data_IF_369250682973
#
_entry.id   IF_369250682973
#
_cell.length_a   1.000
_cell.length_b   1.000
_cell.length_c   1.000
_cell.angle_alpha   90.00
_cell.angle_beta   90.00
_cell.angle_gamma   90.00
#
_symmetry.space_group_name_H-M   'P 1'
#
loop_
_entity.id
_entity.type
_entity.pdbx_description
1 polymer ?
#
# COMPACT_ATOMS: atom_id res chain seq x y z
N UNK A 1 -30.02 -33.12 -0.92
CA UNK A 1 -28.63 -32.84 -0.86
C UNK A 1 -28.39 -32.30 0.66
N UNK A 2 -27.41 -32.15 1.25
CA UNK A 2 -27.51 -31.98 2.40
C UNK A 2 -27.65 -30.40 2.47
N UNK A 3 -28.52 -29.72 2.84
CA UNK A 3 -28.67 -27.49 3.19
C UNK A 3 -27.57 -27.79 4.15
N UNK A 4 -26.36 -27.88 4.20
CA UNK A 4 -25.39 -26.61 5.67
C UNK A 4 -26.30 -25.79 6.11
N UNK A 5 -26.18 -25.53 7.40
CA UNK A 5 -26.76 -25.19 7.99
C UNK A 5 -26.63 -23.56 8.17
N UNK A 6 -26.11 -22.95 7.03
CA UNK A 6 -26.22 -21.34 6.77
C UNK A 6 -26.95 -20.43 6.80
N UNK A 7 -28.23 -21.22 6.65
CA UNK A 7 -29.33 -20.26 6.46
C UNK A 7 -30.56 -20.13 7.65
N UNK A 8 -29.30 -20.52 9.05
CA UNK A 8 -29.95 -20.17 10.74
C UNK A 8 -29.19 -19.44 11.23
N UNK A 9 -27.52 -19.15 10.47
CA UNK A 9 -27.13 -18.40 11.40
C UNK A 9 -26.89 -17.40 11.60
N UNK A 10 -27.63 -16.71 10.79
CA UNK A 10 -28.21 -15.18 10.48
C UNK A 10 -29.11 -15.37 12.16
N UNK A 11 -30.10 -15.91 12.15
CA UNK A 11 -30.93 -16.01 13.45
C UNK A 11 -30.25 -16.05 14.71
N UNK A 12 -29.08 -17.26 14.74
CA UNK A 12 -28.00 -17.55 15.97
C UNK A 12 -27.34 -16.24 16.24
N UNK A 13 -26.97 -15.66 15.10
CA UNK A 13 -25.98 -14.91 15.22
C UNK A 13 -26.40 -13.10 14.82
N UNK A 14 -27.23 -12.91 15.48
CA UNK A 14 -27.92 -11.24 14.96
C UNK A 14 -26.93 -10.05 15.02
N UNK A 15 -25.87 -10.21 16.27
CA UNK A 15 -24.86 -9.42 16.46
C UNK A 15 -23.35 -9.47 15.74
N UNK A 16 -23.28 -9.91 15.11
CA UNK A 16 -22.25 -10.41 14.07
C UNK A 16 -22.09 -9.04 13.13
N UNK A 17 -20.54 -8.83 13.51
CA UNK A 17 -20.35 -7.54 12.99
C UNK A 17 -19.00 -7.99 12.02
N UNK A 18 -18.15 -9.03 11.88
CA UNK A 18 -17.05 -9.45 11.41
C UNK A 18 -17.12 -10.79 10.85
N UNK A 19 -17.30 -11.14 9.30
CA UNK A 19 -17.43 -12.39 8.80
C UNK A 19 -16.16 -12.56 8.03
N UNK A 20 -15.70 -13.58 7.78
CA UNK A 20 -14.72 -14.18 7.01
C UNK A 20 -14.90 -15.28 6.43
N UNK A 21 -15.20 -15.47 5.02
CA UNK A 21 -15.61 -16.59 4.38
C UNK A 21 -14.90 -17.18 3.41
N UNK A 22 -14.44 -18.53 3.69
CA UNK A 22 -13.28 -18.94 2.26
C UNK A 22 -14.01 -19.93 1.87
N UNK A 23 -14.75 -20.37 1.96
CA UNK A 23 -16.03 -21.10 0.80
C UNK A 23 -16.87 -20.25 0.14
N UNK A 24 -17.00 -20.96 -1.61
CA UNK A 24 -18.33 -20.07 -2.32
C UNK A 24 -19.81 -20.03 -1.72
N UNK A 25 -20.35 -19.21 -1.96
CA UNK A 25 -21.13 -18.16 -1.30
C UNK A 25 -22.17 -18.25 -2.56
N UNK A 26 -23.25 -19.34 -3.04
CA UNK A 26 -24.62 -19.46 -3.95
C UNK A 26 -25.46 -18.67 -3.28
N UNK A 27 -25.73 -18.59 -2.02
CA UNK A 27 -26.99 -18.31 -2.12
C UNK A 27 -26.98 -17.01 -0.45
N UNK A 28 -28.43 -16.52 -0.53
CA UNK A 28 -28.37 -15.42 0.21
C UNK A 28 -28.92 -15.64 1.83
N UNK A 29 -27.90 -15.10 2.67
CA UNK A 29 -27.68 -15.18 3.69
C UNK A 29 -26.60 -14.15 4.51
N UNK A 30 -25.64 -13.37 3.91
CA UNK A 30 -25.25 -12.50 4.11
C UNK A 30 -25.87 -11.45 4.74
N UNK A 31 -26.36 -10.94 3.52
CA UNK A 31 -27.38 -9.65 3.85
C UNK A 31 -28.40 -9.80 4.55
N UNK A 32 -28.62 -10.87 5.61
CA UNK A 32 -29.47 -10.91 6.85
C UNK A 32 -28.38 -10.51 8.41
N UNK A 33 -27.24 -10.54 7.61
CA UNK A 33 -26.60 -10.20 9.28
C UNK A 33 -26.55 -8.06 8.88
N UNK A 34 -27.57 -7.47 9.86
CA UNK A 34 -27.90 -6.25 10.00
C UNK A 34 -26.82 -5.17 10.53
N UNK A 35 -25.92 -6.12 11.66
CA UNK A 35 -24.83 -5.52 12.41
C UNK A 35 -23.40 -5.94 11.53
N UNK A 36 -23.00 -6.03 10.28
CA UNK A 36 -22.06 -6.37 9.86
C UNK A 36 -21.60 -5.39 9.37
N UNK A 37 -20.34 -5.09 9.84
CA UNK A 37 -19.22 -3.97 9.34
C UNK A 37 -18.10 -4.17 8.99
N UNK A 38 -17.51 -5.48 8.92
CA UNK A 38 -16.55 -5.75 7.98
C UNK A 38 -17.00 -7.17 7.69
N UNK A 39 -16.74 -7.54 5.94
CA UNK A 39 -16.63 -8.86 4.94
C UNK A 39 -15.52 -9.11 4.36
N UNK A 40 -15.10 -10.13 4.59
CA UNK A 40 -13.80 -10.50 3.89
C UNK A 40 -14.55 -11.98 2.90
N UNK A 41 -14.38 -12.43 1.66
CA UNK A 41 -14.51 -13.10 1.11
C UNK A 41 -13.41 -13.71 0.48
N UNK A 42 -12.73 -14.49 0.29
CA UNK A 42 -11.85 -15.77 -0.48
C UNK A 42 -12.49 -16.97 -1.43
N UNK A 43 -13.76 -17.00 -0.97
CA UNK A 43 -14.23 -17.96 -2.15
C UNK A 43 -15.21 -16.79 -2.89
N UNK A 44 -15.63 -17.45 -4.23
CA UNK A 44 -16.31 -16.92 -5.27
C UNK A 44 -17.87 -16.22 -4.82
N UNK A 45 -18.47 -15.72 -5.07
CA UNK A 45 -19.90 -15.01 -4.80
C UNK A 45 -21.07 -14.83 -6.07
N UNK A 46 -21.72 -15.38 -6.27
CA UNK A 46 -23.05 -14.97 -7.03
C UNK A 46 -23.15 -13.95 -7.10
N UNK A 47 -23.73 -13.58 -8.04
CA UNK A 47 -23.71 -11.21 -8.40
C UNK A 47 -25.34 -11.46 -7.49
N UNK A 48 -26.53 -12.46 -7.56
CA UNK A 48 -27.63 -11.88 -6.78
C UNK A 48 -26.95 -11.82 -5.42
N UNK A 49 -26.15 -12.58 -4.64
CA UNK A 49 -25.68 -12.69 -2.94
C UNK A 49 -24.88 -11.18 -2.97
N UNK A 50 -23.79 -10.88 -3.92
CA UNK A 50 -23.37 -9.83 -3.67
C UNK A 50 -24.39 -8.55 -3.68
N UNK A 51 -24.97 -8.17 -4.64
CA UNK A 51 -26.31 -7.06 -4.79
C UNK A 51 -26.83 -7.40 -3.35
N UNK A 52 -27.39 -8.41 -3.30
CA UNK A 52 -27.91 -8.23 -1.74
C UNK A 52 -27.60 -8.01 -0.61
N UNK A 53 -26.10 -8.23 -0.26
CA UNK A 53 -25.19 -7.57 0.23
C UNK A 53 -24.87 -6.07 0.27
N UNK A 54 -24.37 -5.40 -1.10
CA UNK A 54 -24.77 -4.06 -1.12
C UNK A 54 -26.26 -3.50 -0.81
N UNK A 55 -27.23 -4.06 -0.69
CA UNK A 55 -28.63 -3.14 -0.88
C UNK A 55 -28.76 -3.02 0.91
N UNK A 56 -28.73 -4.61 1.55
CA UNK A 56 -29.11 -4.95 2.95
C UNK A 56 -28.01 -4.41 4.17
N UNK A 57 -26.47 -4.73 3.90
CA UNK A 57 -25.79 -4.57 4.80
C UNK A 57 -25.39 -3.04 5.28
N UNK A 58 -26.26 -2.13 5.27
CA UNK A 58 -26.22 -0.54 5.86
C UNK A 58 -24.87 -0.67 6.77
N UNK A 59 -24.53 -1.14 7.51
CA UNK A 59 -23.48 -0.89 8.17
C UNK A 59 -22.02 -1.34 8.03
N UNK A 60 -22.37 -1.54 6.90
CA UNK A 60 -20.56 -2.44 6.17
C UNK A 60 -19.80 -0.78 5.96
N UNK A 61 -18.66 -1.01 6.65
CA UNK A 61 -17.64 0.24 6.64
C UNK A 61 -16.26 -0.73 5.38
N UNK A 62 -16.39 -1.95 5.55
CA UNK A 62 -15.54 -2.64 5.00
C UNK A 62 -15.57 -3.89 3.91
N UNK A 63 -15.06 -4.17 3.18
CA UNK A 63 -15.14 -4.84 2.16
C UNK A 63 -14.22 -5.47 1.34
N UNK A 64 -13.97 -6.92 1.87
CA UNK A 64 -12.71 -7.52 1.01
C UNK A 64 -13.79 -8.56 -0.05
N UNK A 65 -13.37 -8.39 -1.38
CA UNK A 65 -12.84 -9.25 -2.44
C UNK A 65 -11.82 -9.94 -2.61
N UNK A 66 -11.21 -10.98 -2.12
CA UNK A 66 -10.29 -11.48 -2.23
C UNK A 66 -10.55 -12.76 -3.47
N UNK A 67 -11.45 -12.84 -4.30
CA UNK A 67 -11.28 -14.09 -4.90
C UNK A 67 -11.34 -13.52 -6.50
N UNK A 68 -10.71 -14.16 -7.95
CA UNK A 68 -10.68 -14.33 -9.02
C UNK A 68 -12.03 -13.88 -9.64
N UNK A 69 -12.34 -12.76 -10.31
CA UNK A 69 -13.37 -12.55 -10.63
C UNK A 69 -12.90 -11.20 -10.96
N UNK A 70 -13.52 -10.82 -12.29
CA UNK A 70 -13.42 -9.42 -13.16
C UNK A 70 -15.03 -9.09 -14.14
N UNK A 71 -16.31 -10.04 -13.46
CA UNK A 71 -17.85 -10.15 -14.31
C UNK A 71 -18.61 -9.58 -13.29
N UNK A 72 -18.49 -9.34 -12.11
CA UNK A 72 -19.25 -8.96 -10.82
C UNK A 72 -19.96 -7.20 -11.10
N UNK A 73 -21.01 -6.89 -10.62
CA UNK A 73 -21.37 -5.79 -10.86
C UNK A 73 -21.09 -4.90 -9.64
N UNK A 74 -20.67 -3.99 -9.44
CA UNK A 74 -20.80 -3.06 -8.35
C UNK A 74 -21.72 -1.83 -8.21
N UNK A 75 -22.82 -1.75 -8.73
CA UNK A 75 -23.50 -1.03 -9.46
C UNK A 75 -24.37 0.38 -8.10
N UNK A 76 -24.73 -1.08 -7.08
CA UNK A 76 -24.90 -0.58 -5.88
C UNK A 76 -23.83 -0.27 -4.91
N UNK A 77 -22.57 -0.01 -4.98
CA UNK A 77 -21.78 -0.14 -4.06
C UNK A 77 -22.03 1.30 -3.22
N UNK A 78 -22.66 2.00 -4.06
CA UNK A 78 -22.72 3.34 -3.34
C UNK A 78 -24.12 3.89 -2.10
N UNK A 79 -24.83 2.28 -2.37
CA UNK A 79 -25.98 1.79 -1.17
C UNK A 79 -25.18 1.66 0.18
N UNK A 80 -23.79 1.40 0.04
CA UNK A 80 -23.12 1.42 1.52
C UNK A 80 -22.10 2.57 1.64
N UNK A 81 -23.09 3.29 2.03
CA UNK A 81 -22.62 4.80 2.48
C UNK A 81 -21.24 5.18 3.54
N UNK A 82 -21.38 4.34 4.59
CA UNK A 82 -20.05 3.65 5.54
C UNK A 82 -19.07 3.34 4.81
N UNK A 83 -18.66 2.95 3.65
CA UNK A 83 -17.98 2.04 3.42
C UNK A 83 -16.24 2.97 3.09
N UNK A 84 -15.81 2.33 3.99
CA UNK A 84 -14.26 2.90 4.10
C UNK A 84 -12.93 2.19 3.61
N UNK A 85 -13.41 1.15 3.53
CA UNK A 85 -12.03 0.20 3.03
C UNK A 85 -12.61 -1.03 1.81
N UNK A 86 -11.92 -0.78 1.20
CA UNK A 86 -12.62 -1.60 -0.14
C UNK A 86 -11.19 -2.31 -0.89
N UNK A 87 -11.41 -3.47 -1.06
CA UNK A 87 -10.38 -4.70 -1.80
C UNK A 87 -11.23 -5.51 -2.87
N UNK A 88 -10.72 -4.97 -3.91
CA UNK A 88 -11.44 -5.79 -5.18
C UNK A 88 -9.80 -5.99 -6.62
N UNK A 89 -10.21 -7.27 -6.98
CA UNK A 89 -9.27 -7.80 -7.85
C UNK A 89 -8.63 -6.27 -8.66
N UNK A 90 -7.53 -5.92 -9.31
CA UNK A 90 -7.38 -5.04 -10.84
C UNK A 90 -8.35 -4.87 -11.56
N UNK A 91 -9.28 -6.66 -12.34
CA UNK A 91 -9.55 -6.10 -13.20
C UNK A 91 -10.99 -6.03 -12.68
N UNK A 92 -11.96 -6.14 -11.64
CA UNK A 92 -12.96 -5.74 -11.30
C UNK A 92 -12.93 -4.63 -11.17
N UNK A 93 -12.00 -3.59 -10.47
CA UNK A 93 -11.97 -2.30 -10.26
C UNK A 93 -11.87 -1.45 -11.81
N UNK A 94 -10.67 -2.05 -12.55
CA UNK A 94 -10.61 -1.54 -14.18
C UNK A 94 -12.32 -1.49 -15.07
N UNK A 95 -12.92 -2.43 -14.66
CA UNK A 95 -14.11 -2.62 -15.12
C UNK A 95 -15.63 -1.40 -14.66
N UNK A 96 -15.38 -1.06 -13.70
CA UNK A 96 -16.33 -0.27 -12.07
C UNK A 96 -15.76 0.93 -11.38
N UNK A 97 -14.29 1.60 -12.14
CA UNK A 97 -13.66 2.15 -11.59
C UNK A 97 -14.33 3.58 -11.29
N UNK A 98 -15.07 3.64 -12.26
CA UNK A 98 -16.22 5.26 -11.54
C UNK A 98 -17.16 5.04 -10.58
N UNK A 99 -18.04 3.97 -10.40
CA UNK A 99 -18.48 3.46 -9.62
C UNK A 99 -17.78 3.89 -8.05
N UNK A 100 -16.57 3.32 -8.40
CA UNK A 100 -15.24 3.02 -6.52
C UNK A 100 -15.03 4.66 -6.75
N UNK A 101 -14.96 5.10 -7.40
CA UNK A 101 -14.37 6.52 -7.22
C UNK A 101 -15.35 7.52 -6.98
N UNK A 102 -16.46 7.22 -7.14
CA UNK A 102 -17.85 7.92 -6.30
C UNK A 102 -17.69 7.70 -4.54
N UNK A 103 -17.32 6.67 -4.00
CA UNK A 103 -16.99 6.30 -2.75
C UNK A 103 -15.93 7.77 -2.15
N UNK A 104 -16.09 8.88 -1.55
CA UNK A 104 -15.78 9.95 -1.52
C UNK A 104 -14.56 9.59 -0.32
N UNK A 105 -15.40 8.65 0.69
CA UNK A 105 -15.09 8.28 2.15
C UNK A 105 -14.12 7.18 2.64
N UNK A 106 -13.51 6.92 1.57
CA UNK A 106 -12.40 5.78 1.18
C UNK A 106 -11.40 6.35 1.77
N UNK A 107 -11.30 5.23 2.86
CA UNK A 107 -9.70 5.49 3.65
C UNK A 107 -8.49 4.41 2.85
N UNK A 108 -9.20 3.52 2.36
CA UNK A 108 -8.22 2.13 1.93
C UNK A 108 -8.74 1.97 0.87
N UNK A 109 -8.44 1.42 -0.42
CA UNK A 109 -8.49 0.56 -2.04
C UNK A 109 -7.19 -0.03 -2.36
N UNK A 110 -7.75 -1.43 -1.62
CA UNK A 110 -6.37 -2.38 -2.21
C UNK A 110 -7.08 -3.18 -3.40
N UNK A 111 -5.86 -2.79 -4.06
CA UNK A 111 -6.08 -3.47 -5.83
C UNK A 111 -5.06 -5.32 -4.99
N UNK A 112 -6.26 -5.99 -5.78
CA UNK A 112 -5.30 -7.37 -5.85
C UNK A 112 -4.77 -7.99 -7.07
N UNK A 113 -4.09 -8.93 -6.73
CA UNK A 113 -3.67 -9.93 -8.23
C UNK A 113 -3.21 -9.20 -9.15
N UNK A 114 -1.93 -7.88 -8.56
CA UNK A 114 -1.19 -7.27 -9.47
C UNK A 114 -0.51 -7.83 -10.29
N UNK A 115 0.33 -8.78 -9.84
CA UNK A 115 1.78 -9.69 -10.19
C UNK A 115 1.05 -9.55 -11.08
N UNK A 116 0.33 -10.90 -11.82
CA UNK A 116 -0.45 -11.01 -13.23
C UNK A 116 -0.91 -10.71 -14.09
N UNK A 117 -1.01 -9.27 -13.42
CA UNK A 117 -1.81 -7.79 -14.04
C UNK A 117 -1.21 -6.48 -14.58
N UNK A 118 0.06 -6.69 -14.49
CA UNK A 118 1.22 -5.25 -14.25
C UNK A 118 0.59 -4.18 -15.10
N UNK A 119 0.80 -3.89 -16.32
CA UNK A 119 -0.03 -3.55 -17.18
C UNK A 119 -1.63 -2.49 -16.87
N UNK A 120 -2.41 -3.64 -16.31
CA UNK A 120 -3.31 -3.40 -16.31
C UNK A 120 -3.55 -2.28 -14.38
N UNK A 121 -2.87 -2.98 -13.94
CA UNK A 121 -2.63 -2.33 -12.59
C UNK A 121 -2.16 -0.87 -12.21
N UNK A 122 -0.93 -0.63 -13.39
CA UNK A 122 -0.62 0.75 -14.08
C UNK A 122 -1.41 1.77 -14.24
N UNK A 123 -2.12 1.14 -15.58
CA UNK A 123 -3.51 2.16 -15.95
C UNK A 123 -4.41 2.52 -14.22
N UNK A 124 -4.52 1.37 -13.64
CA UNK A 124 -5.69 1.50 -12.54
C UNK A 124 -5.07 2.56 -11.90
N UNK A 125 -3.50 2.27 -11.32
CA UNK A 125 -2.83 3.55 -10.69
C UNK A 125 -2.69 4.92 -11.15
N UNK A 126 -2.83 5.02 -12.15
CA UNK A 126 -3.12 6.23 -13.62
C UNK A 126 -4.51 6.64 -12.87
N UNK A 127 -5.60 6.16 -13.08
CA UNK A 127 -7.02 6.65 -12.98
C UNK A 127 -7.24 6.98 -11.52
N UNK A 128 -6.62 6.11 -10.63
CA UNK A 128 -7.04 6.12 -9.04
C UNK A 128 -6.16 7.92 -8.83
N UNK A 129 -4.61 7.99 -9.19
CA UNK A 129 -3.84 9.20 -8.85
C UNK A 129 -4.70 10.29 -9.53
N UNK A 130 -4.72 10.27 -10.63
CA UNK A 130 -5.49 11.18 -11.53
C UNK A 130 -6.91 12.06 -11.06
N UNK A 131 -7.28 11.28 -10.54
CA UNK A 131 -8.71 11.44 -9.94
C UNK A 131 -8.85 12.16 -8.38
N UNK A 132 -7.38 11.61 -7.28
CA UNK A 132 -7.55 11.79 -5.75
C UNK A 132 -6.44 11.91 -5.36
N UNK A 133 -5.16 12.21 -6.36
CA UNK A 133 -3.47 12.49 -6.04
C UNK A 133 -4.02 13.95 -4.56
N UNK A 134 -4.52 14.54 -4.44
CA UNK A 134 -4.85 15.47 -3.28
C UNK A 134 -5.45 15.11 -2.17
N UNK A 135 -5.97 13.88 -2.30
CA UNK A 135 -6.18 13.24 -0.60
C UNK A 135 -5.23 11.23 -0.17
N UNK A 136 -4.30 10.87 -1.40
CA UNK A 136 -3.39 9.80 -1.01
C UNK A 136 -2.44 10.33 0.12
N UNK A 137 -1.99 9.67 0.82
CA UNK A 137 -1.31 9.65 2.12
C UNK A 137 -0.35 9.09 2.27
N UNK A 138 -0.53 7.33 1.73
CA UNK A 138 0.37 6.28 1.72
C UNK A 138 0.13 5.33 0.76
N UNK A 139 0.55 4.98 -0.21
CA UNK A 139 1.09 4.04 -0.82
C UNK A 139 1.93 3.14 -0.49
N UNK A 140 0.97 1.94 -1.02
CA UNK A 140 2.32 -0.08 -0.74
C UNK A 140 2.15 -0.35 -2.00
N UNK A 141 3.23 -1.08 -2.34
CA UNK A 141 2.93 -1.74 -3.48
C UNK A 141 4.39 -2.87 -3.72
N UNK A 142 3.41 -3.98 -3.88
CA UNK A 142 4.89 -5.00 -5.01
C UNK A 142 4.68 -4.25 -6.27
N UNK A 143 5.89 -4.21 -6.48
CA UNK A 143 6.20 -3.53 -7.90
C UNK A 143 6.81 -4.69 -8.76
N UNK A 144 6.86 -6.39 -8.15
CA UNK A 144 7.34 -7.49 -8.97
C UNK A 144 6.32 -7.44 -10.20
N UNK A 145 6.90 -7.40 -11.27
CA UNK A 145 6.09 -7.74 -12.57
C UNK A 145 6.28 -6.26 -13.46
N UNK A 146 6.44 -5.03 -12.22
CA UNK A 146 7.17 -3.82 -13.03
C UNK A 146 8.06 -4.11 -14.01
N UNK A 147 8.80 -3.90 -15.20
CA UNK A 147 9.79 -4.19 -15.71
C UNK A 147 11.03 -3.11 -15.92
N UNK A 148 10.03 -1.99 -16.07
CA UNK A 148 10.51 -0.30 -16.52
C UNK A 148 10.46 0.68 -15.14
N UNK A 149 10.51 1.38 -14.40
CA UNK A 149 10.82 2.33 -13.23
C UNK A 149 10.01 3.40 -13.75
N UNK A 150 9.82 3.73 -15.17
CA UNK A 150 9.14 4.46 -15.75
C UNK A 150 7.52 4.96 -15.57
N UNK A 151 6.87 3.36 -15.00
CA UNK A 151 6.03 3.38 -14.93
C UNK A 151 5.57 4.50 -13.59
N UNK A 152 6.29 4.58 -12.26
CA UNK A 152 6.56 5.65 -11.91
C UNK A 152 5.95 7.60 -12.59
N UNK A 153 6.73 7.55 -13.57
CA UNK A 153 6.28 8.94 -14.37
C UNK A 153 5.09 8.66 -15.19
N UNK A 154 4.31 7.05 -14.98
CA UNK A 154 3.40 7.10 -15.96
C UNK A 154 2.05 7.67 -15.25
N UNK A 155 2.39 6.56 -13.74
CA UNK A 155 1.21 6.96 -12.84
C UNK A 155 0.84 9.09 -12.36
N UNK A 156 2.06 9.21 -12.31
CA UNK A 156 2.50 10.74 -12.06
C UNK A 156 2.54 10.94 -10.69
N UNK A 157 3.08 9.70 -10.11
CA UNK A 157 3.49 9.81 -8.62
C UNK A 157 3.73 11.23 -7.98
N UNK A 158 4.33 11.45 -8.56
CA UNK A 158 4.87 13.18 -7.93
C UNK A 158 3.96 14.09 -7.69
N UNK A 159 2.66 14.19 -8.80
CA UNK A 159 1.33 14.85 -8.08
C UNK A 159 0.62 14.78 -6.95
N UNK A 160 1.30 13.64 -5.92
CA UNK A 160 0.52 12.97 -4.99
C UNK A 160 1.42 13.71 -3.41
N UNK A 161 1.10 15.40 -4.01
CA UNK A 161 1.47 16.16 -2.53
C UNK A 161 1.16 16.35 -1.12
N UNK A 162 0.21 15.39 -0.52
CA UNK A 162 0.09 15.08 0.59
C UNK A 162 0.52 13.40 0.65
N UNK A 163 1.37 12.70 -0.02
CA UNK A 163 2.24 11.48 -0.02
C UNK A 163 2.87 11.78 1.38
N UNK A 164 2.85 11.29 2.96
CA UNK A 164 3.88 10.66 3.49
C UNK A 164 4.66 9.97 4.03
N UNK A 165 3.93 8.28 3.13
CA UNK A 165 4.57 7.52 3.44
C UNK A 165 4.48 6.75 1.48
N UNK A 166 5.64 6.33 1.54
CA UNK A 166 5.57 5.45 0.36
C UNK A 166 6.53 3.90 0.72
N UNK A 167 5.94 3.16 0.13
CA UNK A 167 6.57 1.33 0.41
C UNK A 167 6.70 0.73 -0.89
N UNK A 168 7.61 0.50 -1.31
CA UNK A 168 8.03 0.26 -2.43
C UNK A 168 9.13 -1.13 -2.56
N UNK A 169 8.00 -2.89 -2.78
CA UNK A 169 8.43 -3.84 -2.44
C UNK A 169 8.82 -4.51 -4.02
N UNK A 170 9.97 -4.88 -4.15
CA UNK A 170 10.44 -5.80 -6.03
C UNK A 170 10.41 -4.86 -6.29
N UNK A 171 10.87 -3.44 -6.09
CA UNK A 171 11.00 -2.36 -7.60
C UNK A 171 12.31 -2.49 -8.16
N UNK A 172 12.77 -1.98 -9.51
CA UNK A 172 14.14 -1.80 -10.22
C UNK A 172 14.51 -0.50 -10.47
N UNK A 173 15.35 0.17 -10.26
CA UNK A 173 15.51 1.32 -10.81
C UNK A 173 16.12 1.46 -11.95
N UNK A 174 16.85 0.47 -12.65
CA UNK A 174 17.33 0.29 -13.68
C UNK A 174 18.60 1.36 -14.38
N UNK A 175 19.28 1.79 -12.66
CA UNK A 175 20.71 2.67 -13.01
C UNK A 175 20.16 4.16 -13.37
N UNK A 176 18.39 4.36 -13.31
CA UNK A 176 18.03 5.16 -13.93
C UNK A 176 17.89 6.59 -13.13
N UNK A 177 18.52 7.99 -13.14
CA UNK A 177 17.96 9.39 -11.86
C UNK A 177 17.12 9.31 -11.81
N UNK A 178 16.49 9.22 -10.19
CA UNK A 178 15.59 9.37 -9.22
C UNK A 178 14.58 10.89 -10.16
N UNK A 179 15.15 12.10 -10.20
CA UNK A 179 14.59 13.09 -11.26
C UNK A 179 13.89 13.12 -11.95
N UNK A 180 14.38 11.96 -12.86
CA UNK A 180 14.14 11.59 -14.38
C UNK A 180 12.56 10.95 -14.13
N UNK A 181 12.45 9.66 -13.17
CA UNK A 181 11.71 9.05 -12.65
C UNK A 181 10.31 10.03 -12.41
N UNK A 182 10.04 11.11 -12.02
CA UNK A 182 8.85 11.82 -11.36
C UNK A 182 8.72 11.16 -9.89
N UNK A 183 10.26 11.17 -8.97
CA UNK A 183 9.52 10.24 -7.73
C UNK A 183 8.65 11.13 -7.13
N UNK A 184 8.01 10.90 -6.18
CA UNK A 184 6.86 11.86 -5.14
C UNK A 184 7.95 12.94 -3.91
N UNK A 185 7.83 13.71 -4.00
CA UNK A 185 7.80 14.29 -2.71
C UNK A 185 7.35 13.59 -1.11
N UNK A 186 7.55 12.67 -0.69
CA UNK A 186 7.32 11.85 0.49
C UNK A 186 7.67 12.87 1.91
N UNK A 187 6.59 12.84 3.22
CA UNK A 187 6.91 13.83 3.66
C UNK A 187 7.24 13.46 5.26
N UNK A 188 6.92 11.64 5.25
CA UNK A 188 7.20 11.01 6.45
C UNK A 188 8.44 10.00 6.45
N UNK A 189 8.11 8.92 5.89
CA UNK A 189 8.84 7.87 5.25
C UNK A 189 8.80 7.14 4.28
N UNK A 190 10.03 6.47 3.69
CA UNK A 190 10.39 5.55 2.49
C UNK A 190 10.51 4.13 3.14
N UNK A 191 9.62 3.45 2.42
CA UNK A 191 10.13 1.86 2.91
C UNK A 191 10.55 1.24 1.18
N UNK A 192 12.08 0.86 1.28
CA UNK A 192 12.86 -0.60 -0.06
C UNK A 192 12.79 -1.89 0.50
N UNK A 193 11.78 -2.44 -0.17
CA UNK A 193 11.97 -4.09 0.53
C UNK A 193 12.44 -4.84 -0.75
N UNK A 194 13.29 -5.44 -0.97
CA UNK A 194 14.23 -6.37 -2.15
C UNK A 194 13.98 -5.30 -2.96
N UNK A 195 14.40 -4.33 -2.89
CA UNK A 195 15.07 -3.78 -4.40
C UNK A 195 16.18 -3.66 -4.51
N UNK A 196 16.57 -4.83 -5.85
CA UNK A 196 17.63 -5.36 -5.97
C UNK A 196 18.88 -4.86 -6.68
N UNK A 197 18.79 -3.68 -7.27
CA UNK A 197 19.55 -2.89 -7.94
C UNK A 197 19.46 -1.18 -7.97
N UNK A 198 18.56 -0.81 -6.47
CA UNK A 198 19.11 0.36 -6.06
C UNK A 198 20.21 0.95 -5.60
N UNK A 199 20.71 2.21 -6.36
CA UNK A 199 22.35 2.33 -5.75
C UNK A 199 22.27 3.55 -4.80
N UNK A 200 23.39 3.55 -4.16
CA UNK A 200 23.42 5.13 -3.53
C UNK A 200 23.38 6.03 -3.76
N UNK A 201 23.38 6.69 -5.03
CA UNK A 201 23.05 7.59 -5.32
C UNK A 201 21.79 7.86 -5.46
N UNK A 202 20.83 7.03 -5.78
CA UNK A 202 19.48 6.71 -6.17
C UNK A 202 18.60 7.23 -5.22
N UNK A 203 19.25 6.34 -3.76
CA UNK A 203 18.75 6.83 -2.86
C UNK A 203 19.05 8.01 -2.01
N UNK A 204 20.71 8.68 -2.31
CA UNK A 204 21.00 9.59 -1.78
C UNK A 204 20.10 10.94 -2.30
N UNK A 205 19.52 10.90 -3.67
CA UNK A 205 18.71 11.50 -4.42
C UNK A 205 17.50 11.60 -3.87
N UNK A 206 16.68 10.58 -3.55
CA UNK A 206 15.10 10.48 -2.88
C UNK A 206 15.46 11.13 -1.66
N UNK A 207 16.40 11.32 -1.12
CA UNK A 207 16.40 12.11 0.26
C UNK A 207 16.56 13.70 -0.37
N UNK A 208 17.42 13.91 -0.95
CA UNK A 208 17.19 15.32 -1.34
C UNK A 208 16.26 16.08 -1.61
N UNK A 209 14.85 15.12 -2.52
CA UNK A 209 13.94 15.31 -3.09
C UNK A 209 12.64 15.41 -2.00
N UNK A 210 13.02 14.79 -1.04
CA UNK A 210 12.31 14.47 0.23
C UNK A 210 12.50 15.20 1.55
N UNK A 211 13.01 16.15 1.79
CA UNK A 211 13.09 17.17 2.74
C UNK A 211 13.02 16.96 4.18
N UNK A 212 11.25 16.61 4.22
CA UNK A 212 10.26 16.27 5.09
C UNK A 212 11.08 15.13 5.75
N UNK A 213 11.48 13.80 5.25
CA UNK A 213 11.87 12.11 5.32
C UNK A 213 12.15 12.30 6.81
N UNK A 214 11.79 11.72 7.69
CA UNK A 214 11.95 10.84 9.38
C UNK A 214 12.41 9.40 9.35
N UNK A 215 11.98 8.86 8.27
CA UNK A 215 12.53 7.11 8.27
C UNK A 215 12.38 6.35 7.06
N UNK A 216 13.81 6.13 6.48
CA UNK A 216 14.12 5.12 6.10
C UNK A 216 13.93 3.88 6.17
N UNK A 217 13.11 2.93 4.96
CA UNK A 217 13.67 1.31 5.80
C UNK A 217 13.86 0.75 4.57
N UNK A 218 15.41 -0.02 4.40
CA UNK A 218 15.77 -0.66 3.34
C UNK A 218 16.05 -2.14 4.21
N UNK A 219 15.50 -2.85 3.59
CA UNK A 219 15.09 -4.18 3.79
C UNK A 219 15.48 -4.68 2.59
N UNK A 220 16.57 -5.60 2.33
CA UNK A 220 17.11 -6.60 1.31
C UNK A 220 17.37 -5.88 0.02
N UNK A 221 18.78 -4.79 0.55
CA UNK A 221 18.74 -3.88 -0.46
C UNK A 221 20.34 -4.07 -1.12
N UNK A 222 20.76 -5.16 -1.40
CA UNK A 222 22.39 -5.62 -1.32
C UNK A 222 23.23 -4.42 -1.95
N UNK A 223 22.84 -3.78 -3.18
CA UNK A 223 24.04 -2.77 -3.63
C UNK A 223 23.96 -1.30 -3.02
N UNK A 224 23.70 -0.95 -1.96
CA UNK A 224 23.42 -0.33 -1.01
C UNK A 224 25.45 -0.30 -0.36
N UNK A 225 26.09 0.30 0.10
CA UNK A 225 27.23 0.76 0.68
C UNK A 225 27.23 1.71 1.42
N UNK A 226 28.28 1.70 2.74
CA UNK A 226 28.06 2.83 3.80
C UNK A 226 27.93 4.00 3.08
N UNK A 227 28.41 4.35 2.33
CA UNK A 227 29.02 5.83 1.80
C UNK A 227 27.78 6.12 1.59
N UNK A 228 26.27 5.49 1.30
CA UNK A 228 25.30 5.97 1.31
C UNK A 228 24.62 7.15 2.79
N UNK A 229 25.26 6.19 3.75
CA UNK A 229 24.97 7.07 4.89
C UNK A 229 25.62 8.35 5.41
N UNK A 230 26.45 8.56 4.52
CA UNK A 230 27.82 9.89 4.59
C UNK A 230 27.25 10.57 3.59
N UNK A 231 26.42 10.04 2.71
CA UNK A 231 25.55 10.59 1.89
C UNK A 231 24.32 11.81 2.40
N UNK A 232 23.90 10.80 3.23
CA UNK A 232 22.59 11.18 3.15
C UNK A 232 23.05 11.97 4.87
N UNK A 233 23.80 11.79 5.63
CA UNK A 233 24.48 12.53 6.57
C UNK A 233 24.65 14.03 6.23
N UNK A 234 25.56 14.17 5.26
CA UNK A 234 26.24 15.44 4.68
C UNK A 234 24.87 16.19 4.52
N UNK A 235 23.73 16.03 3.42
CA UNK A 235 22.57 16.62 3.10
C UNK A 235 21.36 16.67 4.52
N UNK A 236 21.52 15.89 5.53
CA UNK A 236 20.55 16.51 6.50
C UNK A 236 21.21 17.44 7.45
N UNK A 237 23.05 17.67 7.66
CA UNK A 237 23.81 18.62 7.94
C UNK A 237 23.60 19.91 7.24
N UNK A 238 23.30 19.51 5.70
CA UNK A 238 23.31 21.07 5.30
C UNK A 238 21.75 22.00 5.46
N UNK A 239 20.65 21.04 6.15
CA UNK A 239 19.20 21.54 6.36
C UNK A 239 19.22 21.99 7.48
N UNK A 240 20.00 21.74 8.31
CA UNK A 240 19.69 22.19 9.77
C UNK A 240 18.33 22.01 10.28
N UNK A 241 18.14 20.85 9.92
CA UNK A 241 16.74 20.04 10.82
C UNK A 241 17.02 20.08 12.37
N UNK A 242 16.00 20.33 12.86
CA UNK A 242 15.75 20.05 13.96
C UNK A 242 16.04 18.45 14.72
N UNK A 243 15.33 17.62 13.94
CA UNK A 243 15.09 16.12 13.73
C UNK A 243 16.19 15.56 13.45
N UNK A 244 17.19 14.54 13.33
CA UNK A 244 17.09 13.46 12.76
C UNK A 244 16.59 12.48 11.68
N UNK A 245 17.19 11.89 10.95
CA UNK A 245 16.57 10.70 9.63
C UNK A 245 17.01 9.63 10.64
N UNK A 246 16.34 8.82 10.74
CA UNK A 246 16.66 7.32 11.41
C UNK A 246 15.95 6.51 9.52
N UNK A 247 17.39 5.13 9.78
CA UNK A 247 17.71 4.53 9.03
C UNK A 247 17.44 3.16 9.47
N UNK A 248 16.51 2.87 9.08
CA UNK A 248 15.68 1.18 9.44
C UNK A 248 16.19 -0.35 8.89
N UNK A 249 17.40 -0.68 9.24
CA UNK A 249 17.94 -1.64 8.55
C UNK A 249 17.18 -3.59 9.02
N UNK A 250 17.07 -3.82 8.00
CA UNK A 250 17.04 -5.55 8.44
C UNK A 250 18.39 -5.79 8.90
N UNK A 251 18.30 -7.18 9.84
CA UNK A 251 19.22 -7.67 10.74
C UNK A 251 20.08 -8.47 9.87
N UNK A 252 20.35 -8.35 8.87
CA UNK A 252 21.93 -9.08 8.14
C UNK A 252 22.33 -8.19 7.00
N UNK A 253 22.30 -7.04 7.27
CA UNK A 253 22.96 -5.89 5.99
C UNK A 253 24.31 -5.63 6.23
N UNK A 254 25.12 -5.75 5.15
CA UNK A 254 26.44 -5.09 5.32
C UNK A 254 26.55 -3.68 6.01
N UNK A 255 25.55 -2.43 5.57
CA UNK A 255 25.43 -1.67 6.10
C UNK A 255 25.41 -1.35 7.12
N UNK A 256 24.65 -2.60 8.12
CA UNK A 256 24.63 -2.23 9.54
C UNK A 256 25.94 -2.91 10.29
N UNK A 257 26.80 -3.39 9.68
CA UNK A 257 27.85 -4.05 9.83
C UNK A 257 28.92 -2.73 10.10
N UNK A 258 29.02 -2.65 8.35
CA UNK A 258 29.67 -1.19 8.72
C UNK A 258 29.63 0.14 9.27
N UNK A 259 28.42 -0.05 9.98
CA UNK A 259 28.02 1.16 10.88
C UNK A 259 28.27 1.10 12.08
N UNK A 260 28.18 -0.06 12.76
CA UNK A 260 28.63 -0.80 13.84
C UNK A 260 30.29 -0.38 14.23
N UNK A 261 30.70 -1.03 13.18
CA UNK A 261 32.73 -0.93 13.09
C UNK A 261 32.89 0.58 13.31
N UNK A 262 32.20 1.19 12.96
CA UNK A 262 32.84 2.88 12.64
C UNK A 262 31.90 3.59 14.00
N UNK A 263 31.43 3.33 15.04
CA UNK A 263 29.84 3.56 15.30
C UNK A 263 30.70 4.66 16.68
N UNK A 264 31.72 4.25 17.41
CA UNK A 264 32.36 4.85 18.51
C UNK A 264 33.31 5.87 17.66
N UNK A 265 33.54 5.96 16.93
CA UNK A 265 34.67 6.78 15.68
C UNK A 265 34.08 8.17 14.73
N UNK A 266 32.84 7.17 14.28
CA UNK A 266 32.46 8.12 13.29
C UNK A 266 31.40 8.54 13.24
N UNK A 267 30.41 7.54 14.07
CA UNK A 267 28.54 7.89 13.68
C UNK A 267 28.18 8.61 15.14
N UNK A 268 29.06 8.39 16.28
CA UNK A 268 28.17 8.62 17.83
C UNK A 268 28.39 10.29 17.87
N UNK A 269 29.13 10.87 17.26
CA UNK A 269 29.11 12.65 17.08
C UNK A 269 27.85 13.15 16.29
N UNK A 270 27.41 12.22 15.18
CA UNK A 270 26.34 12.02 14.19
C UNK A 270 24.77 12.14 14.33
N UNK A 271 24.38 11.79 15.53
CA UNK A 271 23.28 11.18 15.86
C UNK A 271 22.44 12.40 15.89
N UNK A 272 22.39 13.42 15.97
CA UNK A 272 21.95 14.98 15.93
C UNK A 272 21.24 14.45 14.26
N UNK A 273 21.46 14.26 13.01
CA UNK A 273 21.69 13.68 12.07
C UNK A 273 20.81 12.70 11.49
N UNK A 274 21.92 11.67 11.93
CA UNK A 274 21.47 10.63 11.13
C UNK A 274 21.42 9.60 12.19
N UNK A 275 19.94 8.29 12.34
CA UNK A 275 19.96 7.68 13.54
C UNK A 275 20.05 6.33 12.62
N UNK A 276 20.75 4.85 13.30
CA UNK A 276 20.10 3.60 12.90
C UNK A 276 19.36 2.86 13.77
N UNK A 277 18.84 2.06 13.21
CA UNK A 277 17.38 1.12 14.66
C UNK A 277 17.72 0.01 13.37
N UNK A 278 17.17 -0.92 14.39
CA UNK A 278 16.89 -2.28 13.91
C UNK A 278 15.44 -2.54 13.18
N UNK A 279 14.85 -3.12 12.30
CA UNK A 279 13.62 -3.76 12.02
C UNK A 279 13.15 -4.55 13.42
N UNK A 280 12.35 -4.18 14.31
CA UNK A 280 11.50 -4.77 15.45
C UNK A 280 10.66 -5.77 14.81
N UNK A 281 9.80 -5.77 13.98
CA UNK A 281 8.82 -6.51 13.71
C UNK A 281 9.01 -6.97 12.21
N UNK A 282 9.14 -8.01 11.47
CA UNK A 282 9.03 -8.62 10.45
C UNK A 282 8.14 -7.89 9.53
N UNK A 283 8.23 -7.80 8.78
CA UNK A 283 7.15 -6.58 7.61
C UNK A 283 6.62 -7.77 6.96
N UNK A 284 5.94 -7.29 6.88
CA UNK A 284 4.73 -8.95 6.29
C UNK A 284 4.82 -8.28 4.51
N UNK A 285 4.80 -9.46 3.72
CA UNK A 285 5.04 -9.38 2.27
C UNK A 285 4.07 -8.50 1.88
N UNK A 286 3.82 -7.14 1.06
CA UNK A 286 3.32 -6.79 0.14
C UNK A 286 3.25 -7.34 -0.89
N UNK A 287 2.09 -7.84 -1.05
CA UNK A 287 1.40 -8.79 -2.55
C UNK A 287 0.93 -8.50 -3.03
N UNK A 288 -0.13 -6.71 -2.76
CA UNK A 288 -0.78 -5.97 -3.15
C UNK A 288 -0.64 -4.44 -3.27
N UNK A 289 -1.62 -3.99 -4.04
CA UNK A 289 -1.62 -2.52 -4.09
C UNK A 289 -2.70 -2.17 -3.23
N UNK A 290 -2.13 -1.07 -2.45
CA UNK A 290 -2.89 -0.32 -1.40
C UNK A 290 -2.16 0.80 -1.24
N UNK A 291 -3.99 1.56 -1.65
CA UNK A 291 -3.42 3.06 -1.33
C UNK A 291 -4.62 3.61 -0.42
N UNK A 292 -3.93 4.26 0.32
CA UNK A 292 -4.69 4.74 2.01
C UNK A 292 -4.73 6.24 1.64
N UNK A 293 -5.77 7.03 1.71
CA UNK A 293 -6.65 8.30 1.68
C UNK A 293 -6.70 8.83 2.89
N UNK A 294 -6.80 10.09 2.68
CA UNK A 294 -7.32 10.93 4.22
C UNK A 294 -8.47 11.03 4.42
N UNK A 295 -8.88 11.29 5.33
CA UNK A 295 -10.52 11.43 5.47
C UNK A 295 -10.59 12.82 5.03
N UNK A 296 -11.17 13.12 4.65
CA UNK A 296 -12.01 14.39 4.53
C UNK A 296 -12.13 14.86 5.62
N UNK A 297 -11.54 15.98 6.68
CA UNK A 297 -11.85 16.40 7.84
C UNK A 297 -13.10 17.12 7.57
#
# INVERSE_FOLDING_TARGET
MAQWPLHALPKLMRNLRRLKVDCEIQVHFIEHFKELELLVLNGFISQTALTGILERCQKLTRLFLRFDCDTLSLKLIDKCSHLRDLSLTTGLFSHQKDLVMKLTDLRLLELTQCGTRSQLTIECLQFILNRRKDSVQLIQMDCKGFQDPNWMKEVGMDRCSRLRGLVLANCYFCDREISQLLFPRVQKYIALINCPDIKDYQLIDMVRMCPGLNDIYLMDCPQLSWKVLQGIYRIRKSEKLSYPITIILSQHSELRQAYQSMYSNFWCFKLPFLRMERVIHPCRPIRDIQLFFNSSE
#
